data_IF_064235064616
#
_entry.id   IF_064235064616
#
_cell.length_a   1.000
_cell.length_b   1.000
_cell.length_c   1.000
_cell.angle_alpha   90.00
_cell.angle_beta   90.00
_cell.angle_gamma   90.00
#
_symmetry.space_group_name_H-M   'P 1'
#
loop_
_entity.id
_entity.type
_entity.pdbx_description
1 polymer ?
#
# COMPACT_ATOMS: atom_id res chain seq x y z
N UNK A 1 0.30 9.97 -22.28
CA UNK A 1 -0.42 10.39 -21.02
C UNK A 1 -0.10 11.96 -20.50
N UNK A 2 -1.13 12.39 -20.81
CA UNK A 2 -0.53 13.90 -20.31
C UNK A 2 -0.84 14.31 -18.86
N UNK A 3 -1.51 13.51 -17.71
CA UNK A 3 -1.26 13.84 -16.32
C UNK A 3 0.18 12.88 -16.09
N UNK A 4 1.29 12.97 -15.80
CA UNK A 4 2.40 12.61 -14.88
C UNK A 4 2.48 12.45 -13.73
N UNK A 5 1.97 11.21 -13.00
CA UNK A 5 2.43 11.45 -11.59
C UNK A 5 4.12 11.06 -11.32
N UNK A 6 4.10 12.04 -10.10
CA UNK A 6 5.68 11.82 -9.75
C UNK A 6 5.63 12.00 -8.21
N UNK A 7 6.60 10.74 -8.03
CA UNK A 7 6.72 10.13 -6.35
C UNK A 7 8.21 10.30 -5.91
N UNK A 8 7.74 11.22 -4.83
CA UNK A 8 9.13 11.33 -4.04
C UNK A 8 8.80 10.67 -2.67
N UNK A 9 10.33 10.35 -2.39
CA UNK A 9 10.39 9.64 -1.06
C UNK A 9 10.67 10.91 0.05
N UNK A 10 9.29 10.23 1.40
CA UNK A 10 9.95 11.24 2.40
C UNK A 10 10.95 10.83 3.03
N UNK A 11 11.72 9.89 3.04
CA UNK A 11 13.27 9.69 3.48
C UNK A 11 13.05 8.63 4.67
N UNK A 12 11.77 8.62 5.46
CA UNK A 12 11.47 7.27 6.18
C UNK A 12 11.61 5.71 5.70
N UNK A 13 11.76 5.47 4.22
CA UNK A 13 12.19 4.47 3.53
C UNK A 13 10.62 3.65 3.59
N UNK A 14 9.50 4.09 3.59
CA UNK A 14 8.03 4.01 3.83
C UNK A 14 7.07 4.73 2.77
N UNK A 15 7.31 6.00 3.26
CA UNK A 15 6.31 6.93 2.46
C UNK A 15 7.00 7.67 1.42
N UNK A 16 5.72 8.05 0.68
CA UNK A 16 6.01 8.81 -0.76
C UNK A 16 5.10 10.06 -0.69
N UNK A 17 5.25 11.36 -1.21
CA UNK A 17 4.19 12.40 -1.64
C UNK A 17 4.42 11.84 -2.91
N UNK A 18 2.77 12.20 -3.32
CA UNK A 18 2.05 12.23 -4.54
C UNK A 18 2.12 13.63 -5.50
N UNK A 19 2.87 13.76 -6.30
CA UNK A 19 2.81 14.91 -7.07
C UNK A 19 2.64 14.92 -8.79
N UNK A 20 1.75 15.12 -9.04
CA UNK A 20 1.04 15.40 -10.28
C UNK A 20 0.94 16.47 -10.72
N UNK A 21 1.89 16.44 -12.27
CA UNK A 21 2.20 17.38 -13.40
C UNK A 21 1.56 17.16 -14.79
N UNK A 22 0.98 17.84 -14.53
CA UNK A 22 0.63 18.25 -16.58
C UNK A 22 1.80 18.17 -17.34
N UNK A 23 1.63 17.71 -18.60
CA UNK A 23 2.27 17.92 -19.36
C UNK A 23 2.25 19.08 -20.55
N UNK A 24 2.55 20.08 -20.42
CA UNK A 24 2.80 21.28 -21.24
C UNK A 24 3.07 20.87 -22.65
N UNK A 25 3.58 19.88 -22.86
CA UNK A 25 3.94 19.49 -24.16
C UNK A 25 3.80 18.38 -24.59
N UNK A 26 3.95 17.72 -25.91
CA UNK A 26 3.59 16.35 -26.23
C UNK A 26 5.29 15.83 -26.09
N UNK A 27 5.79 14.68 -25.16
CA UNK A 27 7.28 14.53 -24.44
C UNK A 27 7.82 13.84 -25.74
N UNK A 28 9.08 13.97 -25.45
CA UNK A 28 10.06 13.30 -25.79
C UNK A 28 10.43 11.89 -26.35
N UNK A 29 11.16 11.11 -26.16
CA UNK A 29 11.12 9.83 -26.69
C UNK A 29 11.17 9.39 -25.09
N UNK A 30 10.02 8.68 -24.74
CA UNK A 30 9.87 7.47 -23.96
C UNK A 30 9.22 6.58 -24.72
N UNK A 31 9.38 5.62 -24.26
CA UNK A 31 8.86 4.42 -24.65
C UNK A 31 7.62 3.85 -24.43
N UNK A 32 7.31 4.48 -23.13
CA UNK A 32 5.78 4.58 -22.28
C UNK A 32 4.73 5.52 -22.75
N UNK A 33 5.30 6.65 -23.59
CA UNK A 33 4.54 7.72 -23.85
C UNK A 33 4.28 7.51 -25.74
N UNK A 34 4.85 6.57 -26.45
CA UNK A 34 4.75 6.69 -27.89
C UNK A 34 3.57 6.67 -27.96
N UNK A 35 2.72 7.25 -29.11
CA UNK A 35 1.37 7.04 -29.40
C UNK A 35 0.36 7.55 -28.45
N UNK A 36 0.20 8.20 -27.41
CA UNK A 36 -0.97 8.96 -26.74
C UNK A 36 -1.56 9.65 -27.52
N UNK A 37 -0.70 10.16 -28.36
CA UNK A 37 -0.93 11.50 -29.60
C UNK A 37 -0.70 11.62 -30.69
N UNK A 38 -0.89 11.87 -31.75
CA UNK A 38 -0.44 12.04 -33.09
C UNK A 38 0.15 13.21 -33.70
N UNK A 39 0.49 14.12 -32.51
CA UNK A 39 1.01 15.47 -32.79
C UNK A 39 2.69 14.78 -32.53
N UNK A 40 3.80 15.57 -32.86
CA UNK A 40 5.04 15.65 -33.15
C UNK A 40 5.40 16.07 -31.85
N UNK A 41 6.61 15.53 -31.28
CA UNK A 41 7.13 16.07 -29.98
C UNK A 41 7.47 17.27 -30.17
N UNK A 42 7.52 17.96 -28.82
CA UNK A 42 7.16 19.15 -28.66
C UNK A 42 6.23 20.15 -28.85
N UNK A 43 5.16 19.73 -29.39
CA UNK A 43 3.72 20.24 -30.14
C UNK A 43 3.07 20.55 -28.48
N UNK A 44 2.73 21.87 -28.34
CA UNK A 44 2.14 22.37 -27.31
C UNK A 44 0.52 21.76 -27.38
N UNK A 45 0.36 21.52 -25.83
CA UNK A 45 -0.80 20.45 -25.39
C UNK A 45 -1.25 21.52 -24.39
N UNK A 46 -2.45 21.32 -24.51
CA UNK A 46 -3.50 22.20 -23.37
C UNK A 46 -3.93 21.51 -21.68
N UNK A 47 -4.19 21.76 -20.91
CA UNK A 47 -4.44 21.47 -20.17
C UNK A 47 -5.55 22.18 -18.88
N UNK A 48 -6.24 21.39 -18.29
CA UNK A 48 -7.20 22.39 -17.01
C UNK A 48 -6.40 23.14 -16.37
N UNK A 49 -6.45 24.43 -15.77
CA UNK A 49 -5.64 25.14 -15.36
C UNK A 49 -5.60 25.50 -13.90
N UNK A 50 -6.74 24.25 -13.40
CA UNK A 50 -6.16 24.24 -12.00
C UNK A 50 -5.93 22.85 -11.25
N UNK A 51 -5.36 22.53 -10.36
CA UNK A 51 -4.63 21.59 -9.37
C UNK A 51 -5.94 20.36 -9.08
N UNK A 52 -6.91 20.64 -8.97
CA UNK A 52 -8.02 19.65 -8.62
C UNK A 52 -7.87 18.24 -8.75
N UNK A 53 -6.63 17.75 -8.57
CA UNK A 53 -6.03 16.30 -8.74
C UNK A 53 -6.19 15.98 -7.54
N UNK A 54 -7.19 14.32 -7.90
CA UNK A 54 -7.25 13.42 -6.47
C UNK A 54 -6.44 11.88 -7.05
N UNK A 55 -6.33 11.68 -6.21
CA UNK A 55 -5.46 10.08 -6.13
C UNK A 55 -6.65 9.09 -5.57
N UNK A 56 -6.98 7.72 -5.78
CA UNK A 56 -7.33 7.06 -5.24
C UNK A 56 -6.65 5.66 -5.53
N UNK A 57 -6.33 4.62 -4.58
CA UNK A 57 -5.77 3.67 -4.33
C UNK A 57 -6.77 2.62 -4.98
N UNK A 58 -5.71 1.94 -6.07
CA UNK A 58 -7.02 0.69 -6.81
C UNK A 58 -6.35 -0.64 -6.35
N UNK A 59 -5.25 -0.70 -5.90
CA UNK A 59 -4.28 -1.82 -5.52
C UNK A 59 -2.85 -1.80 -4.99
N UNK A 60 -2.60 -2.47 -3.90
CA UNK A 60 -1.43 -3.00 -3.56
C UNK A 60 -1.07 -2.41 -1.86
N UNK A 61 0.02 -3.30 -1.08
CA UNK A 61 0.61 -3.16 -0.24
C UNK A 61 0.93 -1.37 0.55
N UNK A 62 -0.37 -0.51 0.38
CA UNK A 62 -0.23 0.67 0.83
C UNK A 62 -1.94 1.41 1.70
N UNK A 63 -1.57 2.31 2.34
CA UNK A 63 -2.72 3.41 2.70
C UNK A 63 -2.19 5.02 1.79
N UNK A 64 -3.20 5.56 1.52
CA UNK A 64 -3.48 6.98 0.93
C UNK A 64 -3.86 7.58 1.96
N UNK A 65 -2.81 9.05 2.36
CA UNK A 65 -3.48 9.80 3.62
C UNK A 65 -3.35 11.11 2.82
N UNK A 66 -4.34 11.85 1.95
CA UNK A 66 -4.14 13.00 1.04
C UNK A 66 -3.05 12.87 -0.10
N UNK A 67 -2.38 13.66 -0.40
CA UNK A 67 -1.40 13.28 -1.44
C UNK A 67 -0.08 12.52 -0.97
N UNK A 68 -0.10 11.67 0.16
CA UNK A 68 1.03 10.88 0.57
C UNK A 68 0.45 9.52 0.48
N UNK A 69 1.44 8.53 0.35
CA UNK A 69 0.79 7.01 0.55
C UNK A 69 2.30 6.67 1.09
N UNK A 70 1.42 5.65 2.35
CA UNK A 70 2.82 4.64 2.95
C UNK A 70 2.55 3.28 2.93
N UNK A 71 3.49 3.08 2.44
CA UNK A 71 3.86 1.21 2.58
C UNK A 71 2.97 0.81 3.46
N UNK A 72 2.14 -0.27 3.80
CA UNK A 72 1.19 -1.09 4.47
C UNK A 72 1.04 -2.35 4.06
N UNK A 73 1.46 -3.50 4.85
CA UNK A 73 1.20 -4.86 3.87
C UNK A 73 0.14 -5.56 4.16
N UNK A 74 -0.50 -6.10 3.58
CA UNK A 74 -1.38 -6.31 3.83
C UNK A 74 -1.50 -7.53 2.83
N UNK A 75 -3.29 -8.32 2.61
CA UNK A 75 -2.93 -9.95 2.17
C UNK A 75 -2.35 -9.28 0.54
N UNK A 76 -2.40 -8.63 -0.27
CA UNK A 76 -1.87 -8.48 -1.61
C UNK A 76 -0.17 -8.78 -1.92
N UNK A 77 0.33 -8.65 -0.70
CA UNK A 77 1.30 -8.99 -0.23
C UNK A 77 1.85 -10.12 -0.41
N UNK A 78 2.36 -10.82 -1.41
CA UNK A 78 3.47 -12.40 -1.03
C UNK A 78 5.20 -12.46 -0.94
N UNK A 79 5.49 -12.86 0.38
CA UNK A 79 6.62 -13.27 0.91
C UNK A 79 7.72 -13.55 -0.32
N UNK A 80 7.00 -14.30 -0.59
CA UNK A 80 8.03 -15.53 -2.08
C UNK A 80 8.23 -14.41 -3.24
N UNK A 81 7.40 -13.14 -3.27
CA UNK A 81 8.00 -12.40 -4.44
C UNK A 81 8.85 -11.41 -3.84
N UNK A 82 9.46 -10.82 -5.09
CA UNK A 82 10.72 -10.05 -4.72
C UNK A 82 10.25 -8.72 -4.98
N UNK A 83 9.39 -8.27 -5.51
CA UNK A 83 8.63 -6.80 -5.74
C UNK A 83 7.15 -7.19 -5.40
N UNK A 84 6.41 -5.57 -5.40
CA UNK A 84 4.67 -5.58 -5.28
C UNK A 84 4.83 -4.33 -6.12
N UNK A 85 3.87 -4.27 -6.90
CA UNK A 85 3.18 -3.09 -7.42
C UNK A 85 2.00 -2.46 -6.60
N UNK A 86 2.23 -1.05 -6.34
CA UNK A 86 1.45 0.00 -5.81
C UNK A 86 0.50 0.71 -6.85
N UNK A 87 -0.75 0.40 -7.38
CA UNK A 87 -1.60 1.46 -8.57
C UNK A 87 -2.32 2.10 -8.13
N UNK A 88 -2.48 3.35 -8.69
CA UNK A 88 -3.58 4.22 -8.22
C UNK A 88 -4.25 4.69 -9.49
N UNK A 89 -5.36 4.89 -9.21
CA UNK A 89 -6.04 6.01 -10.17
C UNK A 89 -5.86 7.57 -9.57
N UNK A 90 -5.19 8.42 -10.76
CA UNK A 90 -4.71 10.03 -10.69
C UNK A 90 -6.08 10.59 -11.25
N UNK A 91 -6.97 11.44 -10.75
CA UNK A 91 -8.03 11.37 -11.52
C UNK A 91 -8.02 13.53 -11.20
N UNK A 92 -8.70 13.74 -12.53
CA UNK A 92 -8.85 15.61 -12.84
C UNK A 92 -10.46 15.71 -13.14
N UNK A 93 -11.00 16.50 -12.34
CA UNK A 93 -12.69 16.91 -13.15
C UNK A 93 -12.59 17.67 -13.98
N UNK A 94 -11.76 18.19 -14.88
CA UNK A 94 -11.71 18.80 -16.11
C UNK A 94 -11.90 20.18 -15.78
N UNK A 95 -12.53 20.78 -16.92
CA UNK A 95 -13.07 22.27 -16.63
C UNK A 95 -14.25 22.80 -17.67
N UNK A 96 -14.49 23.92 -18.01
CA UNK A 96 -14.95 24.23 -19.26
C UNK A 96 -14.40 24.51 -20.59
N UNK A 97 -12.95 23.86 -20.49
CA UNK A 97 -12.41 23.88 -21.82
C UNK A 97 -11.91 22.38 -22.01
N UNK A 98 -11.21 21.63 -21.07
CA UNK A 98 -11.10 20.57 -20.91
C UNK A 98 -11.84 19.58 -20.07
N UNK A 99 -11.59 18.28 -20.53
CA UNK A 99 -12.56 16.68 -20.36
C UNK A 99 -12.06 16.45 -18.98
N UNK A 100 -12.41 15.86 -18.32
CA UNK A 100 -12.24 14.98 -17.20
C UNK A 100 -11.01 13.84 -17.99
N UNK A 101 -9.73 13.60 -16.89
CA UNK A 101 -8.94 12.40 -17.43
C UNK A 101 -8.93 11.69 -15.91
N UNK A 102 -9.32 10.41 -16.05
CA UNK A 102 -8.07 9.40 -15.39
C UNK A 102 -7.17 8.97 -15.62
N UNK A 103 -6.24 8.98 -15.19
CA UNK A 103 -4.64 7.84 -15.67
C UNK A 103 -4.63 6.86 -14.22
N UNK A 104 -4.33 5.91 -14.62
CA UNK A 104 -3.13 4.92 -13.91
C UNK A 104 -1.86 5.03 -13.80
N UNK A 105 -1.71 5.30 -12.44
CA UNK A 105 -0.31 5.89 -11.70
C UNK A 105 0.22 4.32 -11.33
N UNK A 106 1.04 3.78 -11.42
CA UNK A 106 1.97 2.72 -10.92
C UNK A 106 3.39 2.54 -9.88
N UNK A 107 3.71 2.88 -8.99
CA UNK A 107 5.20 2.30 -8.44
C UNK A 107 5.31 0.68 -8.38
N UNK A 108 6.40 0.51 -8.29
CA UNK A 108 7.02 -1.08 -8.01
C UNK A 108 8.27 -0.69 -6.75
N UNK A 109 7.81 -1.35 -5.78
CA UNK A 109 8.42 -1.54 -4.27
C UNK A 109 9.38 -2.94 -4.51
N UNK A 110 10.30 -2.76 -3.82
CA UNK A 110 10.74 -4.13 -3.05
C UNK A 110 9.89 -5.00 -1.98
N UNK A 111 9.21 -5.99 -2.27
CA UNK A 111 8.93 -6.72 -1.12
C UNK A 111 10.05 -7.01 0.47
N UNK A 112 11.03 -7.08 -0.02
CA UNK A 112 12.20 -6.96 1.21
C UNK A 112 13.47 -6.40 0.79
N UNK A 113 13.36 -5.43 2.24
CA UNK A 113 14.59 -4.20 2.27
C UNK A 113 15.23 -5.30 2.65
N UNK A 114 16.61 -5.63 2.02
CA UNK A 114 17.94 -6.77 2.46
C UNK A 114 18.89 -5.69 2.59
N UNK A 115 19.03 -4.51 2.33
CA UNK A 115 20.43 -3.75 3.09
C UNK A 115 20.33 -3.29 4.61
N UNK A 116 21.39 -3.56 5.51
CA UNK A 116 21.63 -3.23 6.61
C UNK A 116 21.60 -3.86 7.68
N UNK A 117 21.16 -3.83 9.24
CA UNK A 117 21.13 -4.78 10.31
C UNK A 117 19.61 -5.52 9.60
N UNK A 118 19.99 -6.83 10.17
CA UNK A 118 18.67 -7.91 10.52
C UNK A 118 17.79 -7.84 11.47
N UNK A 119 16.86 -8.00 11.41
CA UNK A 119 16.24 -8.13 12.59
C UNK A 119 15.08 -9.14 12.80
N UNK A 120 14.17 -9.02 13.87
CA UNK A 120 13.44 -10.17 13.93
C UNK A 120 11.89 -9.71 14.26
N UNK A 121 11.46 -10.09 14.13
CA UNK A 121 9.59 -9.65 14.95
C UNK A 121 9.44 -11.17 15.93
N UNK A 122 9.02 -11.01 16.88
CA UNK A 122 7.87 -11.70 17.74
C UNK A 122 7.00 -11.55 17.85
N UNK A 123 6.14 -12.56 17.82
CA UNK A 123 4.51 -12.21 17.85
C UNK A 123 4.31 -13.62 18.79
N UNK A 124 3.19 -12.62 19.50
CA UNK A 124 2.59 -13.63 21.04
C UNK A 124 1.73 -14.70 20.25
N UNK A 125 1.42 -15.74 20.69
CA UNK A 125 0.82 -16.61 20.17
C UNK A 125 -1.24 -16.86 20.66
N UNK A 126 -1.89 -16.36 19.58
CA UNK A 126 -2.96 -16.26 19.62
C UNK A 126 -4.05 -17.29 20.21
N UNK A 127 -5.10 -17.54 21.14
CA UNK A 127 -5.86 -18.30 21.98
C UNK A 127 -6.85 -18.33 20.90
N UNK A 128 -7.75 -19.20 21.03
CA UNK A 128 -8.93 -19.75 20.63
C UNK A 128 -10.08 -18.77 21.29
N UNK A 129 -10.73 -18.28 20.29
CA UNK A 129 -11.90 -16.97 21.26
C UNK A 129 -13.45 -17.59 21.07
N UNK A 130 -13.91 -17.52 21.79
CA UNK A 130 -15.91 -17.97 21.78
C UNK A 130 -16.68 -16.61 21.00
N UNK A 131 -17.83 -17.01 20.63
CA UNK A 131 -18.45 -16.51 19.59
C UNK A 131 -18.86 -15.19 20.02
N UNK A 132 -19.00 -14.05 19.97
CA UNK A 132 -19.64 -12.72 20.37
C UNK A 132 -18.48 -11.58 21.09
N UNK A 133 -17.49 -12.44 20.99
CA UNK A 133 -15.93 -11.62 21.54
C UNK A 133 -15.64 -10.42 20.07
N UNK A 134 -15.82 -9.37 20.66
CA UNK A 134 -15.97 -8.06 19.73
C UNK A 134 -14.35 -7.42 19.38
N UNK A 135 -13.09 -8.17 19.99
CA UNK A 135 -11.74 -7.92 19.81
C UNK A 135 -10.68 -8.69 20.56
N UNK A 136 -9.74 -8.69 19.69
CA UNK A 136 -8.31 -9.09 20.93
C UNK A 136 -7.36 -8.43 20.75
N UNK A 137 -6.09 -7.89 21.60
CA UNK A 137 -5.24 -7.44 21.44
C UNK A 137 -4.06 -8.25 20.97
N UNK A 138 -3.71 -7.60 19.85
CA UNK A 138 -2.12 -8.37 19.56
C UNK A 138 -0.98 -7.34 19.80
N UNK A 139 0.01 -8.67 20.30
CA UNK A 139 0.97 -7.90 20.97
C UNK A 139 2.03 -9.04 19.91
N UNK A 140 3.04 -8.10 19.83
CA UNK A 140 4.50 -8.24 18.80
C UNK A 140 5.60 -6.83 19.08
N UNK A 141 6.84 -7.40 18.93
CA UNK A 141 7.92 -6.68 18.93
C UNK A 141 8.61 -6.92 18.04
N UNK A 142 9.72 -5.98 17.23
CA UNK A 142 10.93 -6.25 16.82
C UNK A 142 12.09 -5.87 17.87
N UNK A 143 13.36 -6.72 17.35
CA UNK A 143 14.17 -6.68 18.21
C UNK A 143 15.32 -5.36 18.02
N UNK A 144 14.83 -4.62 16.38
CA UNK A 144 15.41 -3.11 16.37
C UNK A 144 14.46 -2.34 16.68
N UNK A 145 13.40 -2.20 17.58
CA UNK A 145 12.42 -1.34 18.06
C UNK A 145 11.93 -1.03 17.04
N UNK A 146 11.47 -0.85 16.00
CA UNK A 146 10.93 -0.21 15.18
C UNK A 146 9.01 -1.25 15.11
N UNK A 147 8.14 0.04 15.01
CA UNK A 147 6.85 -0.60 15.34
C UNK A 147 6.48 -1.87 14.34
N UNK A 148 6.11 -2.77 14.71
CA UNK A 148 5.39 -3.97 14.13
C UNK A 148 3.96 -3.51 13.49
N UNK A 149 3.69 -3.84 12.51
CA UNK A 149 2.22 -3.52 11.59
C UNK A 149 1.60 -5.20 11.95
N UNK A 150 0.19 -5.13 11.69
CA UNK A 150 -0.61 -6.83 11.32
C UNK A 150 -1.45 -6.16 10.16
N UNK A 151 -1.99 -7.87 9.84
CA UNK A 151 -3.11 -7.96 8.96
C UNK A 151 -3.45 -9.12 9.09
N UNK A 152 -4.61 -9.10 8.50
CA UNK A 152 -5.58 -10.56 8.77
C UNK A 152 -5.51 -11.28 6.86
N UNK A 153 -4.44 -12.24 6.81
CA UNK A 153 -4.62 -12.96 6.09
C UNK A 153 -5.88 -13.55 5.84
N UNK A 154 -6.52 -14.01 6.42
CA UNK A 154 -7.86 -14.81 6.24
C UNK A 154 -8.34 -14.60 7.47
N UNK A 155 -10.01 -14.61 7.52
CA UNK A 155 -11.22 -14.76 8.65
C UNK A 155 -11.82 -13.50 8.41
N UNK A 156 -13.00 -13.96 9.26
CA UNK A 156 -13.67 -12.26 9.43
C UNK A 156 -13.44 -11.58 10.45
N UNK A 157 -12.07 -10.65 10.41
CA UNK A 157 -11.55 -10.10 11.20
C UNK A 157 -10.74 -8.75 10.73
N UNK A 158 -10.92 -7.62 10.97
CA UNK A 158 -10.20 -6.74 10.34
C UNK A 158 -9.09 -6.30 11.68
N UNK A 159 -7.84 -5.21 11.35
CA UNK A 159 -7.05 -4.90 12.30
C UNK A 159 -6.95 -3.28 12.23
N UNK A 160 -7.13 -2.77 13.27
CA UNK A 160 -6.78 -1.30 13.76
C UNK A 160 -6.13 -1.11 14.92
N UNK A 161 -5.21 -0.82 14.77
CA UNK A 161 -3.62 -0.42 15.23
C UNK A 161 -3.37 -1.72 15.83
N UNK A 162 -3.06 -2.41 17.35
CA UNK A 162 -2.80 -3.20 17.37
C UNK A 162 -4.46 -4.18 17.98
N UNK A 163 -5.66 -3.27 17.40
CA UNK A 163 -6.54 -4.44 17.95
C UNK A 163 -7.15 -5.32 16.79
N UNK A 164 -7.05 -6.49 16.82
CA UNK A 164 -8.03 -7.59 16.01
C UNK A 164 -9.36 -7.52 16.20
N UNK A 165 -10.02 -6.42 15.34
CA UNK A 165 -11.86 -6.41 15.73
C UNK A 165 -12.39 -7.37 14.63
N UNK A 166 -13.38 -8.30 15.10
CA UNK A 166 -13.99 -9.79 14.68
C UNK A 166 -15.47 -8.71 13.78
N UNK A 167 -15.79 -9.37 12.43
CA UNK A 167 -16.38 -8.73 11.20
C UNK A 167 -17.31 -9.47 11.42
N UNK A 168 -18.70 -9.04 11.12
CA UNK A 168 -20.10 -10.48 11.19
C UNK A 168 -19.77 -11.63 10.58
N UNK A 169 -20.19 -12.65 11.23
CA UNK A 169 -19.52 -13.92 10.53
C UNK A 169 -21.05 -14.14 9.91
N UNK A 170 -21.15 -14.82 8.55
CA UNK A 170 -22.74 -15.61 8.27
C UNK A 170 -23.63 -16.44 8.72
N UNK A 171 -24.82 -16.21 9.22
CA UNK A 171 -25.33 -17.06 9.66
C UNK A 171 -24.92 -18.60 9.80
N UNK A 172 -24.98 -18.78 8.30
CA UNK A 172 -24.48 -20.43 7.45
C UNK A 172 -23.26 -20.66 7.71
N UNK A 173 -22.41 -19.97 8.37
CA UNK A 173 -21.01 -20.56 8.80
C UNK A 173 -20.66 -21.49 9.60
N UNK A 174 -19.94 -22.72 9.20
CA UNK A 174 -19.41 -23.80 9.85
C UNK A 174 -18.69 -23.73 10.62
N UNK A 175 -18.83 -23.90 12.08
CA UNK A 175 -17.64 -23.43 13.28
C UNK A 175 -16.78 -25.07 13.44
N UNK A 176 -15.57 -24.58 13.78
CA UNK A 176 -14.80 -23.24 14.13
C UNK A 176 -14.64 -22.20 13.29
N UNK A 177 -14.47 -21.33 13.44
CA UNK A 177 -14.20 -20.69 11.95
C UNK A 177 -12.51 -20.15 12.17
N UNK A 178 -11.77 -20.52 11.22
CA UNK A 178 -10.45 -19.92 11.08
C UNK A 178 -10.24 -18.42 11.11
N UNK A 179 -8.99 -18.13 11.89
CA UNK A 179 -8.71 -16.51 11.28
C UNK A 179 -7.16 -16.44 11.44
N UNK A 180 -6.25 -15.92 10.61
CA UNK A 180 -5.07 -16.18 10.16
C UNK A 180 -4.82 -14.67 10.13
N UNK A 181 -3.88 -14.15 11.21
CA UNK A 181 -2.97 -12.92 11.01
C UNK A 181 -1.55 -13.35 11.08
N UNK A 182 -0.98 -11.99 10.64
CA UNK A 182 0.52 -12.24 10.21
C UNK A 182 1.12 -10.45 10.91
N UNK A 183 1.94 -10.49 11.63
CA UNK A 183 2.55 -9.78 12.06
C UNK A 183 4.09 -9.18 11.08
N UNK A 184 4.53 -8.37 10.59
CA UNK A 184 5.30 -7.94 10.10
C UNK A 184 6.11 -6.67 10.30
N UNK A 185 7.31 -6.45 9.85
CA UNK A 185 7.82 -5.10 9.75
C UNK A 185 8.78 -5.09 8.95
N UNK A 186 8.69 -4.02 8.26
CA UNK A 186 9.99 -4.03 6.35
C UNK A 186 10.95 -3.56 6.59
N UNK A 187 11.48 -2.68 7.87
CA UNK A 187 13.01 -2.11 8.22
C UNK A 187 12.50 -1.21 7.60
N UNK A 188 13.87 -0.51 7.66
CA UNK A 188 14.48 0.98 6.97
C UNK A 188 15.47 1.01 6.22
N UNK A 189 14.69 1.69 4.82
CA UNK A 189 16.02 1.93 3.86
C UNK A 189 16.96 3.27 3.88
N UNK A 190 16.74 4.00 5.23
CA UNK A 190 17.58 5.06 5.40
C UNK A 190 18.71 4.63 6.46
N UNK A 191 19.72 5.33 6.83
CA UNK A 191 20.58 5.28 8.08
C UNK A 191 20.18 5.13 9.01
N UNK A 192 20.10 4.56 10.60
CA UNK A 192 20.52 3.42 10.09
C UNK A 192 19.51 2.12 9.15
N UNK A 193 20.24 1.64 8.20
CA UNK A 193 19.48 0.86 7.44
C UNK A 193 19.18 -0.57 8.16
N UNK A 194 17.78 -1.21 8.37
CA UNK A 194 17.51 -1.74 8.74
C UNK A 194 16.25 -2.87 7.76
N UNK A 195 17.07 -4.49 7.61
CA UNK A 195 15.90 -5.66 7.05
C UNK A 195 14.88 -5.65 7.08
N UNK A 196 14.08 -6.00 6.42
CA UNK A 196 12.75 -6.32 6.27
C UNK A 196 12.85 -7.86 7.37
N UNK A 197 11.94 -7.38 8.47
CA UNK A 197 12.08 -9.07 8.98
C UNK A 197 11.30 -10.08 8.40
N UNK A 198 11.41 -11.49 8.77
CA UNK A 198 10.71 -12.24 8.22
C UNK A 198 9.36 -12.20 8.93
N UNK A 199 7.71 -12.35 8.29
CA UNK A 199 7.06 -12.20 8.84
C UNK A 199 6.32 -13.47 9.79
N UNK A 200 5.78 -13.02 10.82
CA UNK A 200 5.63 -14.26 11.85
C UNK A 200 3.62 -14.51 11.80
N UNK A 201 3.34 -15.64 11.30
CA UNK A 201 1.58 -15.77 11.10
C UNK A 201 1.67 -16.71 12.54
N UNK A 202 0.20 -16.25 13.10
CA UNK A 202 -0.61 -16.64 13.91
C UNK A 202 -1.93 -17.14 13.22
N UNK A 203 -2.26 -18.14 13.77
CA UNK A 203 -3.57 -18.91 13.25
C UNK A 203 -4.35 -19.35 14.97
N UNK A 204 -5.54 -19.04 14.92
CA UNK A 204 -6.38 -19.41 16.27
C UNK A 204 -7.70 -19.45 15.40
N UNK A 205 -8.91 -19.86 16.42
CA UNK A 205 -10.13 -20.34 15.43
C UNK A 205 -11.39 -19.67 16.63
N UNK A 206 -12.40 -18.84 16.24
CA UNK A 206 -14.03 -18.90 16.88
C UNK A 206 -14.48 -19.98 17.03
N UNK A 207 -14.45 -20.65 18.28
CA UNK A 207 -15.34 -21.49 18.79
C UNK A 207 -16.97 -21.68 18.57
#
# INVERSE_FOLDING_TARGET
>A
MQLHPVFLPQGDGVSFHLTPVFLDTVPGDSPRLKNWTDLPVGTRIGHAADNSICFEMITGPAVIHNHTFKVEWNRSISWASSKADIVFAVRHPGDKEYKPIVQQAQITIPVRNIDGAPQKVSFAALADVKRGIKSVTLQASSDSGLPVGFYVESGPARVEGNQLIFTPIPPRAVYPVKVTVVAWQYGRSGEPKIQTAEPITQTFYIL
#
